data_IF_906164290163
#
_entry.id   IF_906164290163
#
_cell.length_a   1.000
_cell.length_b   1.000
_cell.length_c   1.000
_cell.angle_alpha   90.00
_cell.angle_beta   90.00
_cell.angle_gamma   90.00
#
_symmetry.space_group_name_H-M   'P 1'
#
loop_
_entity.id
_entity.type
_entity.pdbx_description
1 polymer ?
#
# COMPACT_ATOMS: atom_id res chain seq x y z
N UNK A 1 23.07 -22.32 15.49
CA UNK A 1 21.79 -21.25 14.44
C UNK A 1 22.87 -20.94 13.09
N UNK A 2 22.83 -22.18 11.94
CA UNK A 2 23.91 -21.94 10.93
C UNK A 2 22.83 -20.71 9.80
N UNK A 3 23.39 -19.49 10.06
CA UNK A 3 23.55 -18.19 9.07
C UNK A 3 23.99 -19.04 7.56
N UNK A 4 23.14 -19.26 6.92
CA UNK A 4 23.60 -20.19 5.89
C UNK A 4 24.33 -19.21 4.61
N UNK A 5 25.82 -19.49 4.53
CA UNK A 5 26.50 -18.69 3.79
C UNK A 5 26.12 -17.89 2.29
N UNK A 6 25.47 -18.91 1.70
CA UNK A 6 25.01 -18.86 0.21
C UNK A 6 23.49 -18.25 -0.21
N UNK A 7 23.55 -17.60 1.10
CA UNK A 7 22.15 -16.70 0.24
C UNK A 7 20.74 -17.20 0.11
N UNK A 8 20.83 -18.89 -0.63
CA UNK A 8 19.69 -19.86 -0.77
C UNK A 8 18.52 -19.75 0.07
N UNK A 9 18.88 -19.31 1.03
CA UNK A 9 17.54 -18.93 2.32
C UNK A 9 16.99 -18.16 1.75
N UNK A 10 17.29 -17.10 1.49
CA UNK A 10 16.26 -15.68 1.35
C UNK A 10 15.47 -15.54 -0.05
N UNK A 11 16.04 -16.39 -1.12
CA UNK A 11 15.19 -16.65 -2.47
C UNK A 11 13.54 -16.62 -2.52
N UNK A 12 13.03 -17.84 -1.27
CA UNK A 12 12.05 -17.96 -0.97
C UNK A 12 11.41 -16.88 -0.37
N UNK A 13 11.17 -15.80 -0.06
CA UNK A 13 11.34 -14.56 0.51
C UNK A 13 11.16 -13.19 -0.59
N UNK A 14 11.74 -13.58 -1.74
CA UNK A 14 12.43 -12.59 -2.52
C UNK A 14 11.15 -11.73 -3.12
N UNK A 15 9.85 -12.65 -3.24
CA UNK A 15 8.54 -11.81 -3.70
C UNK A 15 8.63 -10.84 -2.51
N UNK A 16 8.13 -11.56 -1.41
CA UNK A 16 7.41 -10.20 -0.50
C UNK A 16 8.75 -9.21 -0.34
N UNK A 17 10.19 -9.60 -0.21
CA UNK A 17 10.83 -8.37 -0.48
C UNK A 17 10.74 -7.34 -1.01
N UNK A 18 10.70 -8.12 -2.35
CA UNK A 18 11.13 -6.93 -3.53
C UNK A 18 9.41 -5.90 -3.76
N UNK A 19 8.12 -6.23 -3.11
CA UNK A 19 7.22 -6.28 -3.19
C UNK A 19 7.33 -5.17 -2.23
N UNK A 20 7.68 -5.35 -0.85
CA UNK A 20 8.10 -4.26 0.14
C UNK A 20 9.13 -3.28 -0.22
N UNK A 21 10.06 -3.37 -1.00
CA UNK A 21 10.72 -2.53 -1.17
C UNK A 21 10.28 -2.00 -2.40
N UNK A 22 9.00 -2.24 -3.55
CA UNK A 22 8.44 -0.83 -4.45
C UNK A 22 7.66 -0.56 -4.00
N UNK A 23 7.05 -0.96 -2.27
CA UNK A 23 5.74 0.03 -1.88
C UNK A 23 6.95 1.07 -1.01
N UNK A 24 8.06 0.90 -1.16
CA UNK A 24 8.37 1.58 0.03
C UNK A 24 9.15 2.99 -1.01
N UNK A 25 9.44 2.60 -2.34
CA UNK A 25 10.04 2.88 -3.03
C UNK A 25 8.97 4.23 -3.91
N UNK A 26 7.67 3.09 -3.82
CA UNK A 26 6.69 4.37 -4.23
C UNK A 26 6.45 5.27 -3.30
N UNK A 27 6.28 4.73 -1.96
CA UNK A 27 6.21 6.15 -0.65
C UNK A 27 7.36 7.39 -1.02
N UNK A 28 8.25 6.78 -1.26
CA UNK A 28 9.67 7.63 -1.04
C UNK A 28 9.35 8.29 -2.69
N UNK A 29 8.84 7.90 -3.91
CA UNK A 29 8.60 8.42 -5.17
C UNK A 29 7.41 9.43 -4.79
N UNK A 30 6.22 9.05 -3.96
CA UNK A 30 5.52 10.51 -3.90
C UNK A 30 6.01 11.52 -2.76
N UNK A 31 7.24 11.35 -2.02
CA UNK A 31 7.45 11.69 -0.90
C UNK A 31 7.99 12.97 -1.72
N UNK A 32 9.33 12.73 -2.78
CA UNK A 32 9.98 13.53 -3.77
C UNK A 32 8.74 14.28 -4.26
N UNK A 33 8.05 13.96 -5.09
CA UNK A 33 7.02 14.79 -5.82
C UNK A 33 6.29 15.87 -5.15
N UNK A 34 6.36 15.49 -3.57
CA UNK A 34 5.61 16.33 -2.47
C UNK A 34 6.29 17.43 -2.48
N UNK A 35 7.39 17.15 -2.30
CA UNK A 35 8.79 18.25 -1.92
C UNK A 35 9.21 19.24 -3.50
N UNK A 36 8.99 18.71 -4.34
CA UNK A 36 9.32 19.26 -5.81
C UNK A 36 7.98 19.80 -6.34
N UNK A 37 7.28 19.46 -6.50
CA UNK A 37 6.03 19.92 -7.22
C UNK A 37 4.55 19.56 -6.84
N UNK A 38 4.66 19.74 -5.53
CA UNK A 38 3.26 19.68 -4.74
C UNK A 38 2.44 20.56 -5.33
N UNK A 39 2.58 21.39 -5.59
CA UNK A 39 1.38 22.72 -6.68
C UNK A 39 0.62 22.20 -7.52
N UNK A 40 1.56 21.43 -8.47
CA UNK A 40 1.65 21.01 -9.67
C UNK A 40 0.51 19.67 -9.55
N UNK A 41 0.85 18.99 -8.73
CA UNK A 41 -0.42 17.78 -8.18
C UNK A 41 -1.66 18.81 -7.46
N UNK A 42 -1.61 19.76 -6.92
CA UNK A 42 -3.01 20.13 -6.20
C UNK A 42 -3.71 20.69 -7.82
N UNK A 43 -2.99 21.56 -8.20
CA UNK A 43 -3.48 21.84 -9.45
C UNK A 43 -4.38 20.88 -10.52
N UNK A 44 -3.28 19.77 -10.70
CA UNK A 44 -4.22 18.66 -11.47
C UNK A 44 -5.35 18.25 -10.76
N UNK A 45 -5.58 17.79 -9.74
CA UNK A 45 -6.74 17.51 -8.44
C UNK A 45 -8.13 18.40 -8.99
N UNK A 46 -7.18 19.79 -8.86
CA UNK A 46 -8.54 21.00 -9.08
C UNK A 46 -8.77 21.13 -10.46
N UNK A 47 -7.89 20.83 -11.74
CA UNK A 47 -8.10 20.73 -12.77
C UNK A 47 -9.11 19.48 -13.96
N UNK A 48 -9.26 18.24 -13.01
CA UNK A 48 -9.81 17.14 -12.97
C UNK A 48 -11.32 17.63 -12.68
N UNK A 49 -11.55 18.15 -11.45
CA UNK A 49 -12.99 18.74 -10.54
C UNK A 49 -13.45 19.49 -11.76
N UNK A 50 -12.30 20.58 -11.96
CA UNK A 50 -13.31 21.57 -12.70
C UNK A 50 -13.93 21.29 -14.58
N UNK A 51 -13.05 20.24 -14.78
CA UNK A 51 -13.46 19.76 -16.15
C UNK A 51 -14.45 19.38 -16.35
N UNK A 52 -15.32 18.99 -15.10
CA UNK A 52 -17.03 18.68 -14.66
C UNK A 52 -17.41 19.27 -13.82
N UNK A 53 -17.25 20.55 -13.42
CA UNK A 53 -18.15 21.69 -12.97
C UNK A 53 -19.36 21.41 -13.09
N UNK A 54 -19.69 21.99 -14.19
CA UNK A 54 -20.75 21.77 -14.76
C UNK A 54 -21.98 20.87 -14.39
N UNK A 55 -21.34 19.77 -15.14
CA UNK A 55 -21.60 17.92 -15.81
C UNK A 55 -22.09 17.38 -14.20
N UNK A 56 -21.04 17.46 -13.36
CA UNK A 56 -21.01 16.05 -12.14
C UNK A 56 -21.39 16.90 -11.23
N UNK A 57 -20.80 18.13 -10.64
CA UNK A 57 -21.18 19.07 -9.95
C UNK A 57 -22.08 20.31 -9.76
N UNK A 58 -22.56 20.28 -11.19
CA UNK A 58 -23.68 21.43 -11.38
C UNK A 58 -23.43 22.67 -10.76
N UNK A 59 -22.24 23.11 -11.29
CA UNK A 59 -21.79 24.60 -11.12
C UNK A 59 -21.17 24.88 -9.43
N UNK A 60 -21.92 23.88 -8.18
CA UNK A 60 -21.03 23.77 -7.35
C UNK A 60 -19.70 23.51 -6.81
N UNK A 61 -19.07 24.90 -6.45
CA UNK A 61 -17.81 25.02 -6.68
C UNK A 61 -17.04 24.44 -5.47
N UNK A 62 -17.92 24.90 -3.98
CA UNK A 62 -17.79 24.76 -2.88
C UNK A 62 -17.83 22.89 -2.59
N UNK A 63 -18.71 22.39 -3.09
CA UNK A 63 -18.77 20.71 -3.18
C UNK A 63 -17.40 20.24 -4.14
N UNK A 64 -17.39 20.80 -5.08
CA UNK A 64 -15.89 20.48 -5.84
C UNK A 64 -14.70 20.53 -5.08
N UNK A 65 -14.34 22.11 -4.18
CA UNK A 65 -13.41 22.10 -3.74
C UNK A 65 -12.92 21.60 -2.39
N UNK A 66 -14.21 20.96 -1.99
CA UNK A 66 -14.31 19.96 -0.49
C UNK A 66 -13.88 18.45 -1.34
N UNK A 67 -14.00 18.13 -2.14
CA UNK A 67 -13.72 16.70 -2.94
C UNK A 67 -12.34 16.79 -3.27
N UNK A 68 -11.74 17.91 -3.75
CA UNK A 68 -10.17 18.21 -4.44
C UNK A 68 -9.50 18.48 -3.13
N UNK A 69 -10.03 19.49 -1.72
CA UNK A 69 -9.31 18.85 -0.51
C UNK A 69 -9.17 17.40 0.11
N UNK A 70 -10.05 16.78 0.39
CA UNK A 70 -10.25 15.04 0.68
C UNK A 70 -9.40 14.23 -0.09
N UNK A 71 -9.24 14.93 -1.72
CA UNK A 71 -8.44 14.12 -2.75
C UNK A 71 -6.68 14.05 -2.06
N UNK A 72 -6.49 15.79 -2.07
CA UNK A 72 -5.21 15.46 -1.14
C UNK A 72 -5.08 14.62 0.07
N UNK A 73 -5.86 14.88 0.90
CA UNK A 73 -5.49 14.19 2.04
C UNK A 73 -5.32 12.20 1.41
N UNK A 74 -5.83 12.13 0.42
CA UNK A 74 -5.89 10.40 -0.16
C UNK A 74 -4.59 10.35 -1.10
N UNK A 75 -3.96 11.46 -1.11
CA UNK A 75 -2.49 11.35 -2.05
C UNK A 75 -1.50 11.35 -0.64
N UNK A 76 -1.81 12.14 0.35
CA UNK A 76 -0.78 11.75 1.34
C UNK A 76 -1.19 10.41 2.06
N UNK A 77 -2.25 9.93 2.19
CA UNK A 77 -2.77 8.54 2.70
C UNK A 77 -1.97 7.41 2.01
N UNK A 78 -1.84 7.67 0.91
CA UNK A 78 -0.95 6.36 -0.35
C UNK A 78 0.59 6.82 -0.12
N UNK A 79 0.64 7.97 0.44
CA UNK A 79 2.62 7.83 0.65
C UNK A 79 2.65 7.45 2.22
N UNK A 80 1.84 7.46 2.98
CA UNK A 80 2.01 7.18 4.30
C UNK A 80 2.03 5.66 4.51
N UNK A 81 0.90 5.55 4.04
CA UNK A 81 0.89 3.76 4.07
C UNK A 81 1.39 3.31 3.41
N UNK A 82 2.13 3.79 2.06
CA UNK A 82 3.48 2.85 1.38
C UNK A 82 4.63 2.83 2.19
N UNK A 83 4.82 4.26 3.09
CA UNK A 83 5.68 4.05 3.73
C UNK A 83 5.93 3.12 4.74
N UNK A 84 5.05 4.13 6.27
CA UNK A 84 4.03 2.26 6.94
C UNK A 84 4.43 1.27 6.69
N UNK A 85 3.66 0.74 6.05
CA UNK A 85 2.88 -0.40 5.69
C UNK A 85 4.03 -1.40 4.61
N UNK A 86 4.68 -0.58 3.73
CA UNK A 86 6.03 -1.05 3.05
C UNK A 86 6.93 -2.00 3.86
N UNK A 87 7.05 -0.44 5.21
CA UNK A 87 8.45 -0.93 5.60
C UNK A 87 7.80 -2.14 6.95
N UNK A 88 6.62 -2.12 7.44
CA UNK A 88 6.03 -3.61 8.17
C UNK A 88 6.34 -4.41 7.61
N UNK A 89 6.04 -4.59 6.44
CA UNK A 89 5.98 -5.51 5.37
C UNK A 89 7.72 -6.26 5.25
N UNK A 90 8.40 -5.58 5.03
CA UNK A 90 10.00 -5.80 4.77
C UNK A 90 10.42 -6.42 5.99
N UNK A 91 10.15 -5.60 7.62
CA UNK A 91 10.38 -5.47 8.63
C UNK A 91 10.09 -7.21 8.77
N UNK A 92 8.66 -7.26 8.98
CA UNK A 92 7.84 -9.06 9.01
C UNK A 92 8.90 -10.17 8.33
N UNK A 93 8.55 -9.67 7.09
CA UNK A 93 9.63 -10.97 6.05
C UNK A 93 10.56 -10.73 6.44
N UNK A 94 11.63 -10.12 7.22
CA UNK A 94 12.89 -10.35 8.07
C UNK A 94 12.66 -10.75 9.00
N UNK A 95 11.81 -10.54 9.80
CA UNK A 95 11.35 -11.49 10.93
C UNK A 95 11.31 -12.96 10.48
N UNK A 96 10.12 -13.24 9.83
CA UNK A 96 10.13 -14.78 9.21
C UNK A 96 11.37 -15.01 8.06
N UNK A 97 12.26 -14.76 8.13
CA UNK A 97 13.47 -15.06 7.31
C UNK A 97 14.28 -15.89 8.82
N UNK A 98 14.44 -14.95 9.52
CA UNK A 98 15.02 -15.27 10.94
C UNK A 98 14.63 -16.49 11.60
N UNK A 99 13.20 -16.97 11.27
CA UNK A 99 13.00 -18.44 12.05
C UNK A 99 13.83 -19.44 11.28
N UNK A 100 14.64 -19.53 10.14
CA UNK A 100 15.38 -20.16 9.63
C UNK A 100 14.63 -20.88 8.29
N UNK A 101 14.58 -21.90 8.24
CA UNK A 101 14.45 -22.88 6.90
C UNK A 101 12.86 -22.33 6.56
N UNK A 102 12.47 -21.72 5.69
CA UNK A 102 11.18 -20.90 5.12
C UNK A 102 9.89 -22.14 4.54
N UNK A 103 8.86 -22.51 5.45
CA UNK A 103 7.92 -23.35 5.20
C UNK A 103 6.89 -22.49 4.27
N UNK A 104 6.29 -22.93 3.72
CA UNK A 104 4.61 -22.50 2.99
C UNK A 104 4.04 -21.31 3.69
N UNK A 105 3.79 -21.47 4.93
CA UNK A 105 2.73 -20.32 5.73
C UNK A 105 4.40 -19.38 5.80
N UNK A 106 5.47 -18.96 5.77
CA UNK A 106 5.98 -17.86 6.07
C UNK A 106 6.40 -17.34 4.62
N UNK A 107 6.42 -17.97 3.73
CA UNK A 107 6.91 -17.39 1.95
C UNK A 107 5.23 -17.01 1.82
N UNK A 108 4.53 -17.38 2.14
CA UNK A 108 2.86 -16.63 1.69
C UNK A 108 2.43 -15.66 2.53
N UNK A 109 2.84 -15.54 3.53
CA UNK A 109 2.59 -15.14 4.27
C UNK A 109 3.38 -13.51 3.75
N UNK A 110 4.71 -13.09 4.21
CA UNK A 110 5.79 -12.51 3.12
C UNK A 110 5.29 -11.95 2.02
N UNK A 111 4.92 -12.69 1.01
CA UNK A 111 4.65 -12.41 -0.09
C UNK A 111 3.11 -11.47 -0.28
N UNK A 112 2.01 -12.16 0.43
CA UNK A 112 0.78 -11.30 0.45
C UNK A 112 0.86 -10.59 1.15
N UNK A 113 1.76 -10.30 2.43
CA UNK A 113 1.56 -9.08 3.36
C UNK A 113 2.23 -7.92 2.11
N UNK A 114 3.87 -7.81 1.38
CA UNK A 114 4.26 -6.97 0.76
C UNK A 114 3.16 -6.53 -1.09
N UNK A 115 2.55 -7.88 -1.38
CA UNK A 115 1.22 -7.36 -2.53
C UNK A 115 0.45 -6.37 -1.90
N UNK A 116 -0.20 -6.65 -0.49
CA UNK A 116 -1.19 -5.85 -0.25
C UNK A 116 -0.77 -4.70 0.57
N UNK A 117 0.30 -4.32 1.06
CA UNK A 117 0.86 -3.27 1.29
C UNK A 117 1.14 -2.60 0.02
N UNK A 118 1.83 -2.76 -1.55
CA UNK A 118 1.50 -2.21 -2.48
C UNK A 118 0.09 -1.63 -3.31
N UNK A 119 -0.64 -3.11 -3.26
CA UNK A 119 -2.01 -2.57 -3.81
C UNK A 119 -3.01 -1.54 -2.80
N UNK A 120 -2.84 -1.88 -1.93
CA UNK A 120 -3.33 -0.88 -1.16
C UNK A 120 -3.09 0.65 -0.96
N UNK A 121 -1.62 1.09 -0.88
CA UNK A 121 -0.73 2.13 -1.41
C UNK A 121 -1.13 2.94 -2.89
N UNK A 122 -1.45 2.15 -3.20
CA UNK A 122 -1.63 1.93 -5.10
C UNK A 122 -3.06 2.97 -5.15
N UNK A 123 -4.03 1.94 -4.49
CA UNK A 123 -5.42 2.05 -4.61
C UNK A 123 -5.68 3.87 -3.74
N UNK A 124 -5.33 4.18 -2.88
CA UNK A 124 -5.46 5.24 -2.05
C UNK A 124 -4.99 6.59 -3.33
N UNK A 125 -3.85 5.84 -3.72
CA UNK A 125 -3.34 7.12 -4.99
C UNK A 125 -4.33 7.42 -6.10
N UNK A 126 -4.80 6.30 -6.56
CA UNK A 126 -5.51 6.33 -7.74
C UNK A 126 -6.90 6.76 -7.20
N UNK A 127 -7.30 6.79 -6.00
CA UNK A 127 -8.55 7.30 -5.40
C UNK A 127 -8.37 8.62 -5.23
N UNK A 128 -7.46 9.01 -4.96
CA UNK A 128 -7.32 10.90 -5.02
C UNK A 128 -7.26 11.15 -6.00
N UNK A 129 -6.84 10.89 -8.08
CA UNK A 129 -6.61 11.54 -8.84
C UNK A 129 -7.78 10.71 -9.08
N UNK A 130 -8.62 9.84 -9.12
CA UNK A 130 -10.26 9.84 -9.50
C UNK A 130 -11.35 10.46 -8.58
N UNK A 131 -11.13 11.46 -8.04
CA UNK A 131 -12.21 11.28 -7.28
C UNK A 131 -13.04 12.62 -7.56
N UNK A 132 -12.04 13.78 -7.91
CA UNK A 132 -12.72 15.29 -8.43
C UNK A 132 -13.36 14.92 -9.70
N UNK A 133 -12.73 14.10 -10.21
CA UNK A 133 -13.59 13.77 -12.10
C UNK A 133 -14.62 13.34 -11.41
N UNK A 134 -14.85 12.31 -10.53
CA UNK A 134 -16.18 11.76 -10.28
C UNK A 134 -17.26 12.65 -9.52
N UNK A 135 -17.38 13.80 -8.90
CA UNK A 135 -17.77 14.42 -8.10
C UNK A 135 -17.82 14.02 -6.81
N UNK A 136 -16.94 12.91 -6.39
CA UNK A 136 -17.36 12.33 -4.76
C UNK A 136 -15.94 11.11 -4.39
N UNK A 137 -15.52 10.93 -3.65
CA UNK A 137 -14.64 10.47 -3.28
C UNK A 137 -14.99 9.23 -2.76
N UNK A 138 -15.98 8.39 -2.58
CA UNK A 138 -16.43 7.53 -2.45
C UNK A 138 -17.23 6.95 -3.35
N UNK A 139 -17.73 7.31 -4.82
CA UNK A 139 -17.71 6.58 -6.10
C UNK A 139 -16.28 6.41 -6.52
N UNK A 140 -15.46 7.04 -6.05
CA UNK A 140 -13.82 6.91 -6.84
C UNK A 140 -13.69 5.48 -5.73
N UNK A 141 -13.55 5.39 -4.46
CA UNK A 141 -13.38 4.22 -4.04
C UNK A 141 -13.94 2.86 -4.16
N UNK A 142 -15.55 2.91 -4.45
CA UNK A 142 -16.09 2.01 -4.63
C UNK A 142 -15.77 1.61 -6.08
N UNK A 143 -15.38 2.28 -7.54
CA UNK A 143 -15.15 2.11 -8.34
C UNK A 143 -13.61 1.57 -8.42
N UNK A 144 -13.07 1.25 -7.14
CA UNK A 144 -11.82 0.64 -7.09
C UNK A 144 -12.08 0.00 -5.95
N UNK A 145 -12.69 -1.12 -5.60
CA UNK A 145 -12.62 -1.34 -4.75
C UNK A 145 -12.81 -2.70 -5.03
N UNK A 146 -12.31 -3.66 -6.17
CA UNK A 146 -11.58 -4.58 -7.03
C UNK A 146 -9.99 -4.64 -6.70
N UNK A 147 -9.04 -3.57 -6.18
CA UNK A 147 -8.05 -3.61 -5.64
C UNK A 147 -8.18 -3.45 -4.09
N UNK A 148 -8.95 -2.38 -3.43
CA UNK A 148 -8.75 -1.70 -2.72
C UNK A 148 -9.10 -2.93 -1.30
N UNK A 149 -10.09 -4.31 -1.96
CA UNK A 149 -10.51 -5.14 -1.42
C UNK A 149 -9.11 -6.77 -0.92
N UNK A 150 -9.09 -6.91 -2.16
CA UNK A 150 -7.56 -7.59 -2.60
C UNK A 150 -6.37 -7.58 -1.92
N UNK A 151 -6.27 -5.77 -1.89
CA UNK A 151 -5.03 -5.74 -1.49
C UNK A 151 -4.98 -5.37 0.05
N UNK A 152 -6.30 -5.12 0.61
CA UNK A 152 -6.32 -4.59 2.04
C UNK A 152 -6.32 -6.19 2.87
N UNK A 153 -7.14 -7.19 2.03
CA UNK A 153 -7.64 -8.52 2.72
C UNK A 153 -6.17 -9.14 2.26
N UNK A 154 -5.08 -8.93 1.38
CA UNK A 154 -3.97 -9.47 1.51
C UNK A 154 -2.62 -9.20 2.23
N UNK A 155 -2.80 -7.97 2.86
CA UNK A 155 -1.95 -7.30 4.09
C UNK A 155 -2.27 -7.87 5.33
N UNK A 156 -3.66 -7.95 5.18
CA UNK A 156 -4.31 -8.54 7.09
C UNK A 156 -3.90 -10.02 6.65
N UNK A 157 -4.20 -10.59 5.95
CA UNK A 157 -4.28 -12.18 6.01
C UNK A 157 -2.44 -12.44 5.69
N UNK A 158 -1.78 -12.06 5.13
CA UNK A 158 -0.25 -11.74 5.49
C UNK A 158 0.29 -11.75 6.86
N UNK A 159 -0.13 -10.46 7.52
CA UNK A 159 0.17 -10.38 8.72
C UNK A 159 -0.22 -11.21 9.52
N UNK A 160 -1.54 -12.04 9.58
CA UNK A 160 -2.25 -12.79 10.26
C UNK A 160 -1.48 -14.39 10.17
N UNK A 161 -0.64 -14.83 8.81
CA UNK A 161 0.04 -15.85 8.51
C UNK A 161 1.54 -15.58 9.41
N UNK A 162 2.05 -14.53 9.25
CA UNK A 162 3.45 -14.04 9.78
C UNK A 162 3.20 -14.52 11.13
N UNK A 163 2.17 -13.95 12.00
CA UNK A 163 1.79 -13.90 13.32
C UNK A 163 1.98 -15.68 13.57
N UNK A 164 1.21 -16.22 13.23
CA UNK A 164 0.69 -17.84 13.33
C UNK A 164 2.00 -18.52 12.89
N UNK A 165 2.78 -18.26 12.04
CA UNK A 165 3.85 -18.75 11.98
C UNK A 165 5.09 -18.56 13.04
N UNK A 166 4.86 -17.34 13.32
CA UNK A 166 6.22 -17.18 14.65
C UNK A 166 5.33 -17.42 15.90
N UNK A 167 3.91 -17.67 16.13
CA UNK A 167 3.44 -18.41 17.51
C UNK A 167 4.02 -19.72 17.41
N UNK A 168 3.62 -20.71 15.83
CA UNK A 168 4.01 -21.98 16.25
C UNK A 168 5.66 -22.18 16.36
N UNK A 169 6.48 -21.02 15.75
CA UNK A 169 7.80 -21.51 15.91
C UNK A 169 8.38 -21.06 17.32
N UNK A 170 7.76 -20.54 18.51
CA UNK A 170 8.06 -20.05 19.71
C UNK A 170 7.48 -20.57 20.61
N UNK A 171 6.16 -21.49 20.41
CA UNK A 171 5.63 -21.90 21.44
C UNK A 171 5.81 -23.78 21.72
N UNK A 172 5.92 -24.53 19.84
CA UNK A 172 5.48 -25.87 19.77
C UNK A 172 6.49 -26.57 19.05
N UNK A 173 7.97 -25.92 18.84
CA UNK A 173 9.02 -26.04 18.34
C UNK A 173 9.90 -26.34 19.17
N UNK A 174 10.44 -27.71 19.88
CA UNK A 174 11.06 -27.76 20.53
C UNK A 174 12.91 -27.36 20.69
N UNK A 175 13.76 -26.96 21.61
CA UNK A 175 14.78 -26.34 21.11
C UNK A 175 15.93 -27.53 20.17
#
# INVERSE_FOLDING_TARGET
MMINPNGTALKPFAPGILLALFTILFGFGIGVVFGAAEDSMKAALTDSGKAVLDTVYQGDVAKMEGVVGKSWSYVKRAHLHAGAIGTSALATTVVLFLLGTPRRLERWSATAFGAGALLYSVFWLAAAFRAPGLGSTDLAKDSLAWIALPGSALAVLGLCGAIIAIFRRVVFIPK
#
